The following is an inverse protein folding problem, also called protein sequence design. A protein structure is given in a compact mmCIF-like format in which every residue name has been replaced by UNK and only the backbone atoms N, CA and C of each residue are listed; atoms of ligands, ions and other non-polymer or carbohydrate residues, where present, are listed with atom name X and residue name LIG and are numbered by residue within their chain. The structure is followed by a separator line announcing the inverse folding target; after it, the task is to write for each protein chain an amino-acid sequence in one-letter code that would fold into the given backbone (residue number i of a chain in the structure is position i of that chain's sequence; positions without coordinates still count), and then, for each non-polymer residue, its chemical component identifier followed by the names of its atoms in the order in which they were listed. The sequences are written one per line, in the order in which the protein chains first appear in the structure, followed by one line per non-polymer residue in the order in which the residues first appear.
data_IF_151755832673
#
_entry.id   IF_151755832673
#
_cell.length_a   1.000
_cell.length_b   1.000
_cell.length_c   1.000
_cell.angle_alpha   90.00
_cell.angle_beta   90.00
_cell.angle_gamma   90.00
#
_symmetry.space_group_name_H-M   'P 1'
#
loop_
_entity.id
_entity.type
_entity.pdbx_description
1 polymer ?
#
# COMPACT_ATOMS: atom_id res chain seq x y z
N UNK A 1 -12.26 -49.42 2.18
CA UNK A 1 -12.30 -47.92 1.98
C UNK A 1 -10.98 -47.36 1.98
N UNK A 2 -10.56 -46.83 1.34
CA UNK A 2 -9.21 -45.72 1.38
C UNK A 2 -9.72 -44.23 2.40
N UNK A 3 -11.07 -43.28 1.98
CA UNK A 3 -11.05 -42.57 2.89
C UNK A 3 -11.33 -42.60 3.94
N UNK A 4 -11.34 -44.08 4.87
CA UNK A 4 -11.51 -44.22 6.69
C UNK A 4 -9.94 -44.66 6.91
N UNK A 5 -8.95 -44.81 5.98
CA UNK A 5 -7.72 -44.74 6.52
C UNK A 5 -6.87 -44.10 7.17
N UNK A 6 -6.09 -44.62 8.59
CA UNK A 6 -5.45 -43.00 8.94
C UNK A 6 -4.69 -42.55 8.73
N UNK A 7 -4.13 -43.46 7.24
CA UNK A 7 -2.97 -42.13 6.65
C UNK A 7 -3.91 -41.37 5.80
N UNK A 8 -5.04 -42.03 5.61
CA UNK A 8 -5.77 -40.76 4.56
C UNK A 8 -6.34 -39.39 5.25
N UNK A 9 -6.68 -39.95 6.85
CA UNK A 9 -6.80 -38.49 7.58
C UNK A 9 -5.57 -37.92 8.10
N UNK A 10 -4.78 -38.40 8.21
CA UNK A 10 -2.96 -37.61 8.40
C UNK A 10 -3.11 -36.96 7.20
N UNK A 11 -2.96 -36.89 5.55
CA UNK A 11 -3.09 -36.28 4.75
C UNK A 11 -3.36 -35.10 5.04
N UNK A 12 -4.93 -35.61 4.90
CA UNK A 12 -6.01 -34.13 4.76
C UNK A 12 -6.03 -33.29 5.98
N UNK A 13 -5.68 -33.57 7.21
CA UNK A 13 -4.97 -32.98 8.59
C UNK A 13 -3.50 -32.02 8.07
N UNK A 14 -2.59 -32.88 7.74
CA UNK A 14 -1.51 -32.12 7.65
C UNK A 14 -1.86 -31.16 6.00
N UNK A 15 -2.31 -31.18 4.96
CA UNK A 15 -2.55 -30.41 4.09
C UNK A 15 -3.68 -28.55 4.62
N UNK A 16 -4.78 -29.39 5.37
CA UNK A 16 -5.29 -28.49 6.09
C UNK A 16 -4.36 -27.37 6.90
N UNK A 17 -3.83 -27.97 7.89
CA UNK A 17 -2.61 -27.50 8.57
C UNK A 17 -1.78 -26.53 7.69
N UNK A 18 -1.01 -26.74 6.67
CA UNK A 18 -0.16 -26.44 5.76
C UNK A 18 -0.66 -24.89 5.07
N UNK A 19 -2.34 -25.60 4.39
CA UNK A 19 -2.96 -24.27 3.51
C UNK A 19 -3.42 -23.46 4.86
N UNK A 20 -3.70 -23.98 5.92
CA UNK A 20 -4.03 -22.48 7.02
C UNK A 20 -2.78 -21.51 7.33
N UNK A 21 -1.30 -22.47 7.55
CA UNK A 21 -0.29 -22.01 8.08
C UNK A 21 -0.18 -20.90 6.74
N UNK A 22 0.20 -21.23 5.43
CA UNK A 22 0.26 -20.33 4.25
C UNK A 22 -0.47 -19.39 3.93
N UNK A 23 -2.02 -19.70 4.05
CA UNK A 23 -2.97 -18.55 3.97
C UNK A 23 -3.07 -17.59 5.13
N UNK A 24 -2.21 -17.90 6.44
CA UNK A 24 -2.04 -16.41 7.65
C UNK A 24 -1.25 -15.49 7.14
N UNK A 25 0.11 -16.97 6.75
CA UNK A 25 1.26 -15.83 6.25
C UNK A 25 0.99 -14.80 4.74
N UNK A 26 0.76 -15.57 4.17
CA UNK A 26 0.18 -14.48 2.84
C UNK A 26 -0.80 -13.40 3.11
N UNK A 27 -1.75 -13.46 3.47
CA UNK A 27 -3.00 -12.84 4.57
C UNK A 27 -2.56 -11.80 5.42
N UNK A 28 -1.31 -12.21 6.30
CA UNK A 28 -0.51 -11.17 7.06
C UNK A 28 0.22 -9.88 6.27
N UNK A 29 1.25 -11.03 5.40
CA UNK A 29 2.28 -9.90 4.55
C UNK A 29 1.24 -9.01 3.52
N UNK A 30 -0.34 -9.22 3.12
CA UNK A 30 -0.61 -8.40 2.39
C UNK A 30 -1.36 -7.79 2.62
N UNK A 31 -2.06 -7.77 4.17
CA UNK A 31 -2.60 -7.06 4.76
C UNK A 31 -1.63 -5.75 5.32
N UNK A 32 -0.70 -6.23 6.19
CA UNK A 32 0.60 -5.49 6.19
C UNK A 32 0.96 -4.21 5.34
N UNK A 33 1.24 -4.65 4.35
CA UNK A 33 1.72 -3.95 2.85
C UNK A 33 0.89 -2.68 2.06
N UNK A 34 -0.75 -3.18 2.31
CA UNK A 34 -2.12 -2.21 2.05
C UNK A 34 -1.95 -1.47 2.76
N UNK A 35 -2.12 -2.03 4.20
CA UNK A 35 -1.74 -0.93 6.10
C UNK A 35 -1.14 -0.04 5.40
N UNK A 36 0.23 -0.03 5.42
CA UNK A 36 1.48 0.91 5.06
C UNK A 36 1.17 1.70 3.97
N UNK A 37 0.79 1.24 2.96
CA UNK A 37 0.40 1.99 1.86
C UNK A 37 -0.61 3.04 2.10
N UNK A 38 -1.54 2.35 2.57
CA UNK A 38 -2.83 3.32 2.64
C UNK A 38 -2.84 4.58 3.72
N UNK A 39 -2.03 4.02 4.31
CA UNK A 39 -1.49 5.31 6.19
C UNK A 39 -1.12 6.17 5.65
N UNK A 40 0.17 5.76 4.41
CA UNK A 40 1.23 6.93 4.02
C UNK A 40 0.10 7.64 3.02
N UNK A 41 -0.33 7.00 2.21
CA UNK A 41 -0.80 7.84 1.43
C UNK A 41 -2.02 9.05 1.99
N UNK A 42 -2.48 8.57 3.17
CA UNK A 42 -3.78 8.97 3.86
C UNK A 42 -3.01 10.03 4.70
N UNK A 43 -1.80 9.81 5.15
CA UNK A 43 -0.85 10.77 5.85
C UNK A 43 -0.59 11.90 4.66
N UNK A 44 -0.35 11.63 3.76
CA UNK A 44 0.48 12.78 2.67
C UNK A 44 -0.38 13.20 1.97
N UNK A 45 -1.40 12.87 1.56
CA UNK A 45 -2.92 13.82 1.31
C UNK A 45 -2.96 15.26 2.43
N UNK A 46 -3.24 14.24 3.60
CA UNK A 46 -3.68 15.46 5.36
C UNK A 46 -2.43 16.36 5.21
N UNK A 47 -1.53 15.93 4.69
CA UNK A 47 -0.25 16.62 5.56
C UNK A 47 -0.37 18.20 4.25
N UNK A 48 -0.25 17.40 3.14
CA UNK A 48 -0.50 18.41 1.99
C UNK A 48 -1.80 19.26 1.82
N UNK A 49 -3.07 18.89 2.26
CA UNK A 49 -3.97 19.64 2.21
C UNK A 49 -3.86 20.64 3.83
N UNK A 50 -3.07 20.76 4.75
CA UNK A 50 -2.91 20.96 5.72
C UNK A 50 -1.85 22.32 5.28
N UNK A 51 -1.11 22.33 3.98
CA UNK A 51 0.44 23.28 3.83
C UNK A 51 0.00 23.56 2.92
N UNK A 52 -0.84 23.41 1.57
CA UNK A 52 -1.30 23.98 1.00
C UNK A 52 -2.74 23.96 0.24
N UNK A 53 -3.46 24.08 1.24
CA UNK A 53 -5.12 23.84 1.13
C UNK A 53 -5.77 22.71 0.51
N UNK A 54 -6.86 23.58 0.38
CA UNK A 54 -7.99 22.31 -0.33
C UNK A 54 -7.41 21.64 -2.12
N UNK A 55 -7.09 20.29 -1.55
CA UNK A 55 -6.24 20.14 -3.29
C UNK A 55 -7.50 19.96 -4.46
N UNK A 56 -6.83 20.09 -5.90
CA UNK A 56 -7.67 20.25 -6.78
C UNK A 56 -8.30 18.40 -6.77
N UNK A 57 -9.17 17.53 -6.93
CA UNK A 57 -9.41 16.61 -7.84
C UNK A 57 -8.71 15.43 -8.67
N UNK A 58 -7.68 16.55 -9.15
CA UNK A 58 -6.94 15.82 -10.35
C UNK A 58 -5.44 15.23 -9.42
N UNK A 59 -5.17 16.01 -8.86
CA UNK A 59 -3.63 16.09 -8.42
C UNK A 59 -3.78 15.62 -7.04
N UNK A 60 -5.28 15.24 -6.24
CA UNK A 60 -5.28 13.92 -6.00
C UNK A 60 -5.64 12.46 -6.48
N UNK A 61 -6.39 12.34 -7.04
CA UNK A 61 -5.84 11.43 -8.00
C UNK A 61 -4.80 11.03 -8.03
N UNK A 62 -3.72 11.65 -8.88
CA UNK A 62 -1.97 11.32 -9.47
C UNK A 62 -1.07 11.01 -8.16
N UNK A 63 -1.84 11.19 -6.53
CA UNK A 63 -1.49 11.02 -5.65
C UNK A 63 -1.92 9.37 -5.34
N UNK A 64 -2.85 9.33 -5.49
CA UNK A 64 -3.62 7.89 -5.30
C UNK A 64 -3.08 6.45 -6.23
N UNK A 65 -2.33 6.70 -6.88
CA UNK A 65 -1.69 6.36 -7.83
C UNK A 65 -0.32 6.21 -7.77
N UNK A 66 0.07 6.94 -7.01
CA UNK A 66 1.85 6.76 -6.47
C UNK A 66 2.00 5.33 -5.48
N UNK A 67 2.90 4.87 -5.83
CA UNK A 67 3.55 3.43 -5.28
C UNK A 67 3.92 3.94 -3.83
N UNK A 68 4.30 3.35 -3.01
CA UNK A 68 4.70 3.36 -1.47
C UNK A 68 6.27 4.26 -1.39
N UNK A 69 6.92 3.61 -2.71
CA UNK A 69 8.47 4.54 -2.37
C UNK A 69 7.90 6.19 -2.90
N UNK A 70 7.34 6.50 -3.60
CA UNK A 70 7.07 7.78 -4.64
C UNK A 70 6.15 8.42 -3.10
N UNK A 71 5.41 7.52 -2.24
CA UNK A 71 4.79 8.07 -1.04
C UNK A 71 5.75 8.80 -0.27
N UNK A 72 6.99 8.60 -0.12
CA UNK A 72 7.69 8.20 1.07
C UNK A 72 8.68 9.69 0.58
N UNK A 73 9.02 9.69 -0.47
CA UNK A 73 9.47 10.60 -1.02
C UNK A 73 8.84 11.95 -1.70
N UNK A 74 7.78 11.71 -1.69
CA UNK A 74 6.53 12.85 -1.58
C UNK A 74 6.87 13.46 0.10
N UNK A 75 6.74 12.73 0.83
CA UNK A 75 6.81 12.81 2.56
C UNK A 75 7.88 13.92 2.43
N UNK A 76 9.16 13.44 2.39
CA UNK A 76 10.33 13.92 2.63
C UNK A 76 10.02 15.44 2.05
N UNK A 77 9.69 15.47 0.71
CA UNK A 77 9.95 16.81 -0.32
C UNK A 77 8.71 17.60 0.33
N UNK A 78 7.82 17.05 0.92
CA UNK A 78 6.81 18.21 1.60
C UNK A 78 7.35 19.45 2.26
N UNK A 79 8.48 18.83 3.17
CA UNK A 79 8.89 20.63 4.00
C UNK A 79 9.58 21.33 2.84
N UNK A 80 9.43 21.22 1.53
CA UNK A 80 10.29 22.28 0.48
C UNK A 80 9.07 22.99 -0.03
N UNK A 81 7.57 22.49 0.01
CA UNK A 81 7.13 23.13 -0.41
C UNK A 81 6.22 24.46 -0.24
N UNK A 82 6.31 25.65 -0.98
CA UNK A 82 5.57 26.79 -0.72
C UNK A 82 4.18 27.14 -1.92
N UNK A 83 4.06 26.03 -2.51
CA UNK A 83 2.68 26.43 -3.64
C UNK A 83 2.60 25.10 -4.30
N UNK A 84 1.10 25.04 -4.49
CA UNK A 84 0.72 24.20 -5.80
C UNK A 84 1.80 23.67 -6.65
N UNK A 85 2.55 25.09 -7.29
CA UNK A 85 2.94 24.19 -8.01
C UNK A 85 4.16 23.74 -7.98
N UNK A 86 4.51 23.97 -6.88
CA UNK A 86 5.88 22.82 -6.25
C UNK A 86 5.52 21.51 -6.44
N UNK A 87 4.66 21.35 -5.53
CA UNK A 87 3.99 19.86 -5.99
C UNK A 87 3.45 19.27 -7.28
N UNK A 88 3.03 20.26 -8.14
CA UNK A 88 2.77 20.03 -9.89
C UNK A 88 3.92 19.57 -10.46
N UNK A 89 5.06 20.44 -9.78
CA UNK A 89 5.79 19.93 -10.83
C UNK A 89 6.98 18.66 -10.30
N UNK A 90 6.95 18.78 -8.92
CA UNK A 90 7.23 17.30 -8.04
C UNK A 90 7.17 16.17 -9.03
N UNK A 91 5.49 15.74 -9.06
CA UNK A 91 4.34 14.85 -9.54
C UNK A 91 4.66 15.05 -11.19
N UNK A 92 4.79 15.72 -11.53
CA UNK A 92 5.57 15.84 -13.21
C UNK A 92 6.68 15.36 -13.42
N UNK A 93 7.84 14.98 -12.49
CA UNK A 93 9.10 14.60 -11.98
C UNK A 93 9.40 13.36 -11.71
N UNK A 94 8.30 13.14 -11.07
CA UNK A 94 8.61 11.71 -10.03
C UNK A 94 7.19 10.72 -9.90
N UNK A 95 6.07 11.56 -10.79
CA UNK A 95 5.27 10.43 -10.80
C UNK A 95 4.66 9.93 -12.75
N UNK A 96 5.75 10.86 -13.45
CA UNK A 96 5.77 9.89 -15.15
C UNK A 96 6.80 9.34 -15.37
N UNK A 97 7.98 8.46 -14.63
CA UNK A 97 9.24 7.91 -14.63
C UNK A 97 9.74 6.96 -13.90
N UNK A 98 8.64 5.76 -14.38
CA UNK A 98 9.14 3.97 -14.09
C UNK A 98 7.81 3.16 -13.83
#
# INVERSE_FOLDING_TARGET
MLEESVVYQDILQKGVQQGLQQGLQQGVQQGLRQGREQGEKSLVLRQLERLLGKLPTRTRKQIEKLGLEQLEALGEALVEFKSERDLTNWLKQNALGR
#
